data_IF_535058304761
#
_entry.id   IF_535058304761
#
_cell.length_a   1.000
_cell.length_b   1.000
_cell.length_c   1.000
_cell.angle_alpha   90.00
_cell.angle_beta   90.00
_cell.angle_gamma   90.00
#
_symmetry.space_group_name_H-M   'P 1'
#
loop_
_entity.id
_entity.type
_entity.pdbx_description
1 polymer ?
#
# COMPACT_ATOMS: atom_id res chain seq x y z
N UNK A 1 18.62 -0.04 -31.29
CA UNK A 1 19.34 -0.77 -30.39
C UNK A 1 19.66 -0.22 -29.64
N UNK A 2 19.72 -0.89 -28.45
CA UNK A 2 19.90 -0.27 -27.01
C UNK A 2 21.19 0.07 -26.90
N UNK A 3 22.09 0.87 -27.19
CA UNK A 3 23.55 1.02 -27.02
C UNK A 3 24.11 0.95 -26.07
N UNK A 4 23.99 -0.05 -25.25
CA UNK A 4 24.20 -0.99 -23.85
C UNK A 4 24.10 -2.21 -23.77
N UNK A 5 24.95 -2.79 -22.57
CA UNK A 5 25.02 -4.68 -22.62
C UNK A 5 24.11 -4.14 -20.88
N UNK A 6 23.55 -5.86 -20.56
CA UNK A 6 23.34 -5.84 -18.98
C UNK A 6 24.46 -5.55 -18.19
N UNK A 7 25.30 -6.23 -18.65
CA UNK A 7 26.88 -5.41 -17.88
C UNK A 7 27.59 -3.85 -17.74
N UNK A 8 27.08 -3.74 -18.49
CA UNK A 8 27.40 -2.19 -18.41
C UNK A 8 26.14 -1.71 -17.18
N UNK A 9 25.07 -2.20 -17.14
CA UNK A 9 24.22 -1.60 -16.31
C UNK A 9 24.69 -2.10 -15.19
N UNK A 10 24.97 -3.37 -14.98
CA UNK A 10 25.53 -4.27 -13.27
C UNK A 10 26.88 -3.88 -12.82
N UNK A 11 27.76 -3.16 -14.13
CA UNK A 11 29.35 -2.68 -13.53
C UNK A 11 28.48 -1.09 -13.11
N UNK A 12 27.77 -0.06 -13.34
CA UNK A 12 27.54 1.42 -13.08
C UNK A 12 26.51 0.79 -11.74
N UNK A 13 25.83 -0.05 -11.70
CA UNK A 13 25.14 -0.19 -10.69
C UNK A 13 25.91 -0.55 -9.21
N UNK A 14 27.03 -1.31 -9.21
CA UNK A 14 27.95 -1.40 -8.08
C UNK A 14 28.55 0.18 -8.20
N UNK A 15 29.36 0.77 -8.70
CA UNK A 15 29.78 2.12 -8.60
C UNK A 15 28.59 2.79 -8.01
N UNK A 16 27.22 2.64 -8.56
CA UNK A 16 25.98 3.64 -7.45
C UNK A 16 26.07 3.21 -6.19
N UNK A 17 26.07 1.75 -6.01
CA UNK A 17 26.18 1.25 -4.66
C UNK A 17 27.22 1.86 -3.93
N UNK A 18 28.18 1.87 -4.18
CA UNK A 18 29.49 1.82 -3.66
C UNK A 18 29.92 3.39 -3.16
N UNK A 19 28.92 4.42 -4.33
CA UNK A 19 29.44 5.71 -3.82
C UNK A 19 28.11 6.02 -2.81
N UNK A 20 26.70 5.43 -2.92
CA UNK A 20 25.45 5.64 -1.95
C UNK A 20 26.66 5.04 -0.81
N UNK A 21 26.65 4.40 -0.57
CA UNK A 21 27.60 3.58 1.01
C UNK A 21 28.49 4.88 1.16
N UNK A 22 29.33 5.05 0.61
CA UNK A 22 30.50 6.45 0.89
C UNK A 22 29.69 7.77 1.54
N UNK A 23 28.50 7.99 0.31
CA UNK A 23 27.70 9.10 0.99
C UNK A 23 26.57 9.23 2.34
N UNK A 24 26.86 7.68 2.53
CA UNK A 24 25.81 7.29 3.80
C UNK A 24 24.66 6.58 4.12
N UNK A 25 24.08 7.08 2.30
CA UNK A 25 22.84 6.15 2.43
C UNK A 25 22.66 4.54 2.72
N UNK A 26 21.61 4.33 3.52
CA UNK A 26 21.18 3.15 3.95
C UNK A 26 20.40 2.58 2.90
N UNK A 27 20.61 1.62 1.86
CA UNK A 27 19.34 1.63 0.93
C UNK A 27 18.79 -0.31 1.51
N UNK A 28 17.63 -0.54 1.04
CA UNK A 28 17.51 -2.22 1.28
C UNK A 28 18.31 -2.76 -0.03
N UNK A 29 18.46 -4.03 -0.11
CA UNK A 29 19.01 -5.06 -1.33
C UNK A 29 18.01 -4.56 -2.62
N UNK A 30 18.33 -4.22 -3.42
CA UNK A 30 18.20 -3.26 -4.89
C UNK A 30 17.70 -5.02 -6.17
N UNK A 31 16.71 -4.89 -6.47
CA UNK A 31 16.62 -5.60 -7.67
C UNK A 31 16.29 -5.12 -9.09
N UNK A 32 16.79 -4.83 -10.06
CA UNK A 32 15.92 -4.19 -11.29
C UNK A 32 15.85 -4.97 -12.51
N UNK A 33 14.20 -4.71 -12.87
CA UNK A 33 14.02 -5.73 -13.85
C UNK A 33 13.78 -4.24 -15.21
N UNK A 34 14.45 -5.13 -16.58
CA UNK A 34 14.30 -4.08 -17.66
C UNK A 34 12.56 -4.57 -18.42
N UNK A 35 12.26 -3.56 -18.43
CA UNK A 35 10.82 -3.57 -18.89
C UNK A 35 10.27 -2.90 -20.63
N UNK A 36 9.70 -3.05 -21.18
CA UNK A 36 8.85 -2.31 -22.58
C UNK A 36 7.92 -1.58 -21.87
N UNK A 37 7.49 0.03 -23.04
CA UNK A 37 6.78 0.13 -22.35
C UNK A 37 5.08 0.05 -22.11
N UNK A 38 5.13 -1.06 -22.93
CA UNK A 38 3.73 -1.76 -22.80
C UNK A 38 3.30 -2.37 -21.01
N UNK A 39 4.77 -3.04 -21.03
CA UNK A 39 5.27 -3.93 -19.54
C UNK A 39 4.91 -2.22 -18.32
N UNK A 40 5.98 -1.64 -18.64
CA UNK A 40 5.75 -0.03 -17.98
C UNK A 40 4.19 0.57 -17.51
N UNK A 41 3.56 0.36 -18.80
CA UNK A 41 2.29 0.82 -18.37
C UNK A 41 1.15 -0.17 -17.30
N UNK A 42 1.46 -1.44 -17.67
CA UNK A 42 1.17 -1.94 -17.35
C UNK A 42 1.51 -2.46 -15.60
N UNK A 43 2.70 -1.80 -15.20
CA UNK A 43 3.07 -2.16 -13.81
C UNK A 43 2.37 -0.49 -13.48
N UNK A 44 2.33 0.38 -13.97
CA UNK A 44 1.94 1.49 -13.56
C UNK A 44 0.15 1.36 -13.27
N UNK A 45 -0.61 1.21 -14.27
CA UNK A 45 -1.72 0.73 -13.75
C UNK A 45 -1.95 -0.47 -12.78
N UNK A 46 -0.88 -1.17 -12.23
CA UNK A 46 -1.05 -1.64 -10.76
C UNK A 46 -0.60 -1.15 -9.77
N UNK A 47 0.04 -0.27 -10.15
CA UNK A 47 1.03 0.84 -8.71
C UNK A 47 2.33 0.33 -8.46
N UNK A 48 2.72 -0.73 -9.57
CA UNK A 48 4.03 -1.36 -9.27
C UNK A 48 4.15 -2.41 -8.58
N UNK A 49 2.94 -3.27 -8.74
CA UNK A 49 2.61 -4.58 -7.53
C UNK A 49 1.77 -5.34 -8.43
N UNK A 50 2.28 -6.50 -9.11
CA UNK A 50 2.08 -7.21 -10.23
C UNK A 50 1.52 -8.58 -9.97
N UNK A 51 1.51 -8.54 -7.94
CA UNK A 51 0.73 -9.94 -7.58
C UNK A 51 -0.07 -9.41 -6.49
N UNK A 52 -0.92 -8.27 -6.90
CA UNK A 52 -1.92 -7.80 -6.41
C UNK A 52 -2.85 -8.16 -7.27
N UNK A 53 -3.96 -8.51 -6.87
CA UNK A 53 -5.37 -9.15 -7.62
C UNK A 53 -6.26 -8.44 -8.56
N UNK A 54 -7.10 -9.29 -8.93
CA UNK A 54 -7.60 -8.60 -10.60
C UNK A 54 -8.53 -7.25 -9.98
N UNK A 55 -8.45 -6.57 -10.78
CA UNK A 55 -10.01 -5.48 -10.43
C UNK A 55 -10.25 -4.63 -11.65
N UNK A 56 -11.67 -4.05 -12.12
CA UNK A 56 -11.37 -3.95 -13.65
C UNK A 56 -11.03 -2.43 -13.90
N UNK A 57 -10.88 -1.34 -12.39
CA UNK A 57 -10.77 -0.30 -11.95
C UNK A 57 -8.74 -0.20 -11.89
N UNK A 58 -8.11 -1.41 -12.42
CA UNK A 58 -6.76 -1.25 -13.02
C UNK A 58 -6.83 -1.33 -14.31
N UNK A 59 -7.85 -2.27 -14.99
CA UNK A 59 -7.99 -1.80 -16.64
C UNK A 59 -8.42 -0.83 -17.07
N UNK A 60 -9.09 -0.12 -16.84
CA UNK A 60 -9.58 1.38 -16.76
C UNK A 60 -8.57 2.49 -16.71
N UNK A 61 -7.39 2.21 -15.53
CA UNK A 61 -6.57 3.16 -15.21
C UNK A 61 -5.42 2.70 -16.76
N UNK A 62 -5.43 1.16 -16.75
CA UNK A 62 -4.25 1.30 -18.18
C UNK A 62 -4.61 1.73 -19.50
N UNK A 63 -6.04 1.36 -19.66
CA UNK A 63 -6.65 2.09 -21.07
C UNK A 63 -6.44 3.51 -20.88
N UNK A 64 -6.86 4.14 -20.16
CA UNK A 64 -6.55 5.77 -20.00
C UNK A 64 -5.38 6.41 -19.59
N UNK A 65 -4.21 5.53 -19.29
CA UNK A 65 -2.95 5.99 -19.58
C UNK A 65 -2.23 5.21 -20.52
N UNK A 66 -2.34 4.68 -21.02
CA UNK A 66 -1.94 3.84 -22.80
C UNK A 66 -2.53 5.06 -23.73
N UNK A 67 -4.01 5.39 -23.37
CA UNK A 67 -4.80 6.13 -24.57
C UNK A 67 -3.40 8.13 -24.21
N UNK A 68 -3.77 8.39 -23.14
CA UNK A 68 -2.31 9.64 -22.98
C UNK A 68 -1.29 9.64 -23.30
N UNK A 69 -0.70 8.61 -23.40
CA UNK A 69 0.82 8.05 -23.85
C UNK A 69 0.59 8.24 -25.45
N UNK A 70 -0.27 7.42 -25.99
CA UNK A 70 -0.36 7.31 -27.26
C UNK A 70 -0.81 8.99 -27.96
N UNK A 71 -1.20 9.65 -27.23
CA UNK A 71 -2.15 10.95 -28.07
C UNK A 71 -0.59 11.96 -27.37
N UNK A 72 0.31 11.66 -26.90
CA UNK A 72 1.67 12.51 -26.42
C UNK A 72 1.29 13.65 -25.41
N UNK A 73 -0.06 13.19 -24.46
CA UNK A 73 -0.83 13.84 -23.53
C UNK A 73 0.43 13.73 -22.23
N UNK A 74 0.68 12.47 -22.10
CA UNK A 74 1.62 12.28 -20.95
C UNK A 74 3.21 11.49 -21.21
N UNK A 75 4.18 11.85 -20.47
CA UNK A 75 5.54 10.91 -20.99
C UNK A 75 5.25 9.56 -20.56
N UNK A 76 5.95 8.31 -20.38
CA UNK A 76 6.30 7.25 -19.91
C UNK A 76 7.36 7.61 -19.03
N UNK A 77 7.58 7.22 -17.12
CA UNK A 77 8.17 6.91 -16.38
C UNK A 77 9.24 6.70 -16.73
N UNK A 78 10.40 6.82 -16.88
CA UNK A 78 12.03 6.16 -16.85
C UNK A 78 12.19 5.18 -15.75
N UNK A 79 11.46 5.23 -14.63
CA UNK A 79 11.49 4.12 -13.80
C UNK A 79 10.33 3.69 -12.62
N UNK A 80 9.94 2.47 -12.76
CA UNK A 80 8.79 2.64 -11.42
C UNK A 80 9.24 1.38 -10.00
N UNK A 81 9.18 2.25 -9.17
CA UNK A 81 9.76 1.36 -7.60
C UNK A 81 9.14 0.67 -7.02
N UNK A 82 9.04 -0.45 -6.20
CA UNK A 82 8.26 -0.93 -5.65
C UNK A 82 9.00 -0.95 -4.05
N UNK A 83 8.78 -0.36 -3.03
CA UNK A 83 9.35 -0.24 -1.86
C UNK A 83 8.76 -1.50 -1.48
N UNK A 84 9.89 -2.53 -1.20
CA UNK A 84 9.86 -3.54 -0.15
C UNK A 84 11.35 -3.82 -0.07
N UNK A 85 11.47 -5.05 0.64
CA UNK A 85 13.29 -5.43 0.97
C UNK A 85 12.86 -7.28 0.52
N UNK A 86 13.63 -7.60 -0.98
CA UNK A 86 14.76 -6.35 -1.58
C UNK A 86 13.48 -5.27 -2.29
N UNK A 87 13.82 -4.07 -2.28
CA UNK A 87 13.63 -2.77 -3.39
C UNK A 87 13.48 -3.53 -4.83
N UNK A 88 12.38 -3.35 -5.57
CA UNK A 88 12.40 -3.56 -7.01
C UNK A 88 12.40 -2.37 -7.57
N UNK A 89 12.80 -2.38 -8.66
CA UNK A 89 12.53 -1.61 -9.62
C UNK A 89 12.66 -1.77 -11.11
N UNK A 90 11.48 -1.07 -11.69
CA UNK A 90 11.35 -1.16 -13.27
C UNK A 90 12.11 -0.48 -13.86
N UNK A 91 12.53 -0.65 -15.26
CA UNK A 91 14.09 0.21 -15.93
C UNK A 91 13.25 0.37 -17.60
N UNK A 92 12.92 1.35 -17.53
CA UNK A 92 12.51 1.36 -19.61
C UNK A 92 13.79 0.95 -20.40
N UNK A 93 14.05 -0.42 -21.09
CA UNK A 93 15.04 -0.61 -22.02
C UNK A 93 15.09 0.78 -22.98
N UNK A 94 14.10 1.77 -23.20
CA UNK A 94 14.08 2.73 -24.70
C UNK A 94 15.36 3.91 -23.62
N UNK A 95 15.56 3.87 -22.21
CA UNK A 95 16.44 5.31 -21.80
C UNK A 95 17.57 4.82 -22.13
N UNK A 96 18.68 6.06 -22.49
CA UNK A 96 20.41 5.67 -23.25
C UNK A 96 20.76 5.27 -22.24
N UNK A 97 22.14 5.12 -21.95
CA UNK A 97 22.82 4.78 -21.15
C UNK A 97 23.06 5.51 -19.69
N UNK A 98 23.16 6.82 -20.11
CA UNK A 98 23.47 7.93 -19.62
C UNK A 98 22.12 8.03 -18.27
N UNK A 99 20.74 8.10 -19.46
CA UNK A 99 19.76 8.00 -18.38
C UNK A 99 19.79 6.72 -17.38
N UNK A 100 19.82 5.53 -17.85
CA UNK A 100 19.95 4.50 -16.81
C UNK A 100 20.77 4.46 -16.04
N UNK A 101 21.83 5.15 -16.10
CA UNK A 101 22.76 5.25 -14.86
C UNK A 101 22.18 6.24 -13.93
N UNK A 102 21.51 7.50 -14.53
CA UNK A 102 20.97 8.17 -13.47
C UNK A 102 19.41 7.77 -12.90
N UNK A 103 18.78 7.06 -13.48
CA UNK A 103 17.58 6.27 -13.16
C UNK A 103 18.11 5.54 -11.98
N UNK A 104 19.40 4.43 -12.28
CA UNK A 104 19.41 3.79 -11.63
C UNK A 104 20.07 4.32 -9.86
N UNK A 105 20.82 5.46 -10.19
CA UNK A 105 20.98 6.17 -8.74
C UNK A 105 20.01 7.18 -8.35
N UNK A 106 18.81 7.39 -8.87
CA UNK A 106 17.47 7.88 -8.30
C UNK A 106 16.95 7.14 -7.84
N UNK A 107 16.91 5.73 -8.22
CA UNK A 107 16.40 4.76 -7.46
C UNK A 107 16.98 4.53 -5.75
N UNK A 108 18.26 4.47 -6.01
CA UNK A 108 18.81 4.22 -4.58
C UNK A 108 18.49 5.39 -3.43
N UNK A 109 17.98 6.94 -4.05
CA UNK A 109 17.65 7.34 -3.36
C UNK A 109 16.54 7.62 -2.96
N UNK A 110 15.65 6.65 -3.22
CA UNK A 110 13.97 6.66 -3.24
C UNK A 110 14.33 5.57 -1.77
N UNK A 111 15.12 4.42 -2.25
CA UNK A 111 15.30 2.99 -1.66
C UNK A 111 15.66 3.78 0.03
N UNK A 112 16.91 4.20 -0.06
CA UNK A 112 16.78 4.98 1.39
C UNK A 112 15.84 6.10 1.98
N UNK A 113 15.83 6.70 1.25
CA UNK A 113 14.09 7.38 1.66
C UNK A 113 13.18 7.00 2.45
N UNK A 114 12.97 5.49 1.37
CA UNK A 114 11.47 5.06 2.07
C UNK A 114 12.35 3.94 3.20
N UNK A 115 13.20 3.58 3.01
CA UNK A 115 14.14 2.68 4.35
C UNK A 115 13.95 3.37 5.72
N UNK A 116 14.28 4.86 5.79
CA UNK A 116 14.61 5.74 6.80
C UNK A 116 13.39 6.27 6.98
N UNK A 117 12.44 6.50 6.33
CA UNK A 117 11.16 7.83 6.50
C UNK A 117 10.60 6.92 7.59
N UNK A 118 10.66 7.82 8.68
CA UNK A 118 9.56 7.51 10.00
C UNK A 118 8.12 6.85 9.47
N UNK A 119 7.60 7.76 8.76
CA UNK A 119 5.95 7.08 8.07
C UNK A 119 5.86 5.75 7.62
N UNK A 120 6.97 5.40 6.82
CA UNK A 120 6.95 4.04 6.11
C UNK A 120 7.50 2.91 6.87
N UNK A 121 8.53 3.24 7.43
CA UNK A 121 9.04 2.27 8.84
C UNK A 121 8.37 1.75 9.51
N UNK A 122 7.44 2.46 10.36
CA UNK A 122 6.02 2.66 10.91
C UNK A 122 4.77 2.09 10.57
N UNK A 123 4.53 2.51 9.11
CA UNK A 123 3.42 1.94 8.55
C UNK A 123 3.29 0.82 7.40
N UNK A 124 4.61 0.68 7.25
CA UNK A 124 4.74 -0.53 6.18
C UNK A 124 5.99 -1.44 6.81
N UNK A 125 5.94 -2.88 6.84
CA UNK A 125 6.51 -3.83 6.60
C UNK A 125 7.02 -4.30 5.26
N UNK A 126 8.26 -3.45 4.97
CA UNK A 126 8.79 -4.21 3.77
C UNK A 126 9.07 -5.29 3.46
N UNK A 127 9.30 -6.18 4.16
CA UNK A 127 10.19 -7.85 3.68
C UNK A 127 8.72 -8.48 3.65
N UNK A 128 7.67 -8.46 4.39
CA UNK A 128 6.40 -8.69 4.03
C UNK A 128 5.43 -8.31 2.73
N UNK A 129 5.80 -7.07 2.40
CA UNK A 129 5.38 -6.05 1.19
C UNK A 129 4.25 -6.93 0.25
N UNK A 130 5.75 -7.56 -0.41
CA UNK A 130 5.17 -8.75 -1.83
C UNK A 130 4.62 -9.83 -1.56
N UNK A 131 4.74 -10.87 -0.49
CA UNK A 131 4.14 -11.72 -0.13
C UNK A 131 2.74 -11.52 0.43
N UNK A 132 2.39 -10.54 1.10
CA UNK A 132 1.22 -9.85 1.62
C UNK A 132 0.16 -9.66 0.31
N UNK A 133 0.53 -9.19 -0.49
CA UNK A 133 -0.32 -8.80 -1.92
C UNK A 133 -0.39 -10.11 -2.68
N UNK A 134 0.60 -10.81 -2.79
CA UNK A 134 0.36 -12.48 -3.51
C UNK A 134 -0.68 -13.25 -2.48
N UNK A 135 -0.40 -12.97 -1.50
CA UNK A 135 -1.32 -13.54 -0.24
C UNK A 135 -2.73 -12.90 -0.31
N UNK A 136 -3.17 -11.90 -0.51
CA UNK A 136 -4.43 -11.08 -0.58
C UNK A 136 -5.16 -12.12 -1.92
N UNK A 137 -4.04 -11.88 -2.98
CA UNK A 137 -4.53 -12.02 -3.98
C UNK A 137 -4.87 -13.66 -4.15
N UNK A 138 -4.16 -14.07 -3.77
CA UNK A 138 -4.69 -15.84 -3.74
C UNK A 138 -5.96 -16.05 -2.75
N UNK A 139 -6.41 -15.69 -2.07
CA UNK A 139 -7.48 -15.33 -1.02
C UNK A 139 -8.84 -14.96 -1.84
N UNK A 140 -9.02 -14.29 -2.38
CA UNK A 140 -9.58 -13.12 -3.55
C UNK A 140 -10.06 -14.52 -4.56
N UNK A 141 -8.78 -14.76 -5.45
CA UNK A 141 -9.07 -15.92 -6.24
C UNK A 141 -9.65 -16.92 -5.27
N UNK A 142 -9.27 -17.51 -4.44
CA UNK A 142 -9.99 -18.84 -3.37
C UNK A 142 -11.69 -18.11 -3.76
N UNK A 143 -12.03 -17.11 -2.73
CA UNK A 143 -13.48 -16.76 -2.70
C UNK A 143 -14.00 -16.85 -4.30
N UNK A 144 -13.72 -16.38 -5.11
CA UNK A 144 -14.15 -16.45 -6.20
C UNK A 144 -14.69 -17.55 -7.17
N UNK A 145 -13.26 -18.60 -6.69
CA UNK A 145 -13.55 -20.23 -7.05
C UNK A 145 -14.92 -20.83 -6.45
N UNK A 146 -15.17 -20.57 -4.93
CA UNK A 146 -16.43 -20.90 -3.91
C UNK A 146 -17.66 -20.62 -4.54
N UNK A 147 -18.08 -21.86 -5.16
CA UNK A 147 -19.33 -21.71 -5.77
C UNK A 147 -20.54 -20.99 -4.57
N UNK A 148 -20.38 -20.99 -3.48
CA UNK A 148 -21.09 -20.58 -2.54
C UNK A 148 -21.43 -18.82 -2.58
N UNK A 149 -20.06 -18.44 -2.96
CA UNK A 149 -19.60 -16.78 -3.23
C UNK A 149 -19.88 -16.74 -4.72
N UNK A 150 -18.33 -17.17 -5.09
CA UNK A 150 -19.14 -16.49 -6.55
C UNK A 150 -18.44 -15.44 -6.71
N UNK A 151 -18.16 -15.06 -8.42
CA UNK A 151 -16.96 -13.96 -8.64
C UNK A 151 -18.05 -12.51 -8.75
N UNK A 152 -19.16 -12.44 -8.92
CA UNK A 152 -20.34 -11.36 -9.09
C UNK A 152 -20.22 -11.12 -7.38
N UNK A 153 -20.46 -11.62 -6.28
CA UNK A 153 -20.51 -11.69 -4.77
C UNK A 153 -19.54 -10.85 -4.29
N UNK A 154 -17.90 -11.38 -4.66
CA UNK A 154 -16.68 -10.64 -4.59
C UNK A 154 -16.34 -9.11 -5.09
N UNK A 155 -16.62 -9.18 -6.11
CA UNK A 155 -16.52 -7.93 -7.25
C UNK A 155 -17.27 -6.99 -6.31
N UNK A 156 -18.76 -7.01 -6.04
CA UNK A 156 -19.78 -6.21 -5.08
C UNK A 156 -19.12 -5.75 -4.35
N UNK A 157 -18.29 -6.93 -3.18
CA UNK A 157 -17.65 -6.18 -1.92
C UNK A 157 -16.87 -5.43 -2.27
N UNK A 158 -15.69 -5.65 -3.30
CA UNK A 158 -14.66 -5.52 -3.76
C UNK A 158 -14.62 -3.82 -4.31
N UNK A 159 -15.29 -3.81 -5.01
CA UNK A 159 -15.86 -2.33 -5.57
C UNK A 159 -16.25 -1.90 -4.54
N UNK A 160 -17.08 -1.74 -3.58
CA UNK A 160 -17.55 -0.96 -2.80
C UNK A 160 -16.40 -0.57 -1.31
N UNK A 161 -15.36 -1.42 -1.28
CA UNK A 161 -14.24 -0.60 -0.73
C UNK A 161 -13.57 -0.53 -1.23
N UNK A 162 -13.07 -0.62 -2.67
CA UNK A 162 -12.12 0.21 -3.29
C UNK A 162 -12.81 1.50 -3.73
N UNK A 163 -13.79 1.90 -3.28
CA UNK A 163 -14.60 3.55 -3.82
C UNK A 163 -14.45 3.87 -1.74
N UNK A 164 -13.89 2.72 -1.11
CA UNK A 164 -14.13 4.25 0.17
C UNK A 164 -12.53 3.33 0.42
N UNK A 165 -11.35 3.07 -0.05
CA UNK A 165 -9.83 2.79 0.23
C UNK A 165 -9.46 4.09 0.79
N UNK A 166 -9.68 5.45 0.56
CA UNK A 166 -9.01 6.68 1.03
C UNK A 166 -9.05 6.90 2.06
N UNK A 167 -10.76 6.27 2.54
CA UNK A 167 -11.55 6.85 3.70
C UNK A 167 -10.65 5.61 5.24
N UNK A 168 -9.36 5.53 4.91
CA UNK A 168 -9.09 4.86 6.28
C UNK A 168 -7.79 5.80 7.26
N UNK A 169 -7.36 5.25 8.27
CA UNK A 169 -6.80 6.48 9.04
C UNK A 169 -5.05 6.39 8.81
N UNK A 170 -5.14 7.74 9.09
CA UNK A 170 -3.31 8.47 8.49
C UNK A 170 -2.39 8.10 9.21
N UNK A 171 -2.61 7.88 10.48
CA UNK A 171 -1.50 7.72 11.51
C UNK A 171 -1.27 6.35 11.57
N UNK A 172 0.37 6.35 11.15
CA UNK A 172 1.10 5.35 11.26
C UNK A 172 1.42 4.76 12.46
N UNK A 173 1.24 3.74 12.93
CA UNK A 173 1.46 2.99 14.47
C UNK A 173 -0.22 3.52 15.70
N UNK A 174 -1.07 3.57 15.39
CA UNK A 174 -1.71 3.15 15.95
C UNK A 174 -2.56 2.22 16.46
N UNK A 175 -2.34 1.87 17.92
CA UNK A 175 -2.89 0.57 18.06
C UNK A 175 -4.51 0.82 18.43
N UNK A 176 -5.50 0.24 17.26
CA UNK A 176 -6.65 0.18 17.74
C UNK A 176 -7.48 -0.94 18.43
N UNK A 177 -7.51 -0.61 19.90
CA UNK A 177 -8.15 -1.68 20.11
C UNK A 177 -9.50 -2.14 20.21
N UNK A 178 -9.69 -3.35 20.26
CA UNK A 178 -11.08 -4.15 19.96
C UNK A 178 -12.27 -3.27 20.19
N UNK A 179 -13.30 -3.66 20.11
CA UNK A 179 -14.55 -2.43 20.76
C UNK A 179 -14.56 -3.03 22.05
N UNK A 180 -14.46 -4.54 22.01
CA UNK A 180 -14.72 -4.94 23.83
C UNK A 180 -13.57 -4.29 24.72
N UNK A 181 -12.50 -4.20 24.24
CA UNK A 181 -11.24 -3.87 24.89
C UNK A 181 -11.62 -2.54 25.03
N UNK A 182 -11.34 -1.47 23.90
CA UNK A 182 -11.89 -0.47 24.54
C UNK A 182 -13.17 -0.37 25.37
N UNK A 183 -14.36 -0.73 25.26
CA UNK A 183 -15.14 -0.60 25.98
C UNK A 183 -14.75 -0.99 27.68
N UNK A 184 -14.11 -2.07 27.66
CA UNK A 184 -13.27 -2.35 29.05
C UNK A 184 -12.34 -1.03 29.97
N UNK A 185 -11.86 -0.77 29.22
CA UNK A 185 -10.60 0.33 29.24
C UNK A 185 -11.56 1.97 29.75
N UNK A 186 -12.82 2.01 28.93
CA UNK A 186 -13.58 3.39 29.06
C UNK A 186 -14.07 3.37 29.98
N UNK A 187 -14.67 2.16 30.85
CA UNK A 187 -15.54 1.52 31.85
C UNK A 187 -14.70 1.59 32.95
N UNK A 188 -13.16 1.29 33.36
CA UNK A 188 -12.31 1.22 34.35
C UNK A 188 -11.83 2.32 34.37
N UNK A 189 -11.36 3.27 32.92
CA UNK A 189 -11.19 4.61 33.75
C UNK A 189 -12.15 5.99 34.73
N UNK A 190 -13.28 5.32 33.70
CA UNK A 190 -14.64 6.11 34.59
C UNK A 190 -14.96 5.50 36.22
N UNK A 191 -14.92 4.52 36.19
CA UNK A 191 -14.85 3.74 37.64
C UNK A 191 -13.89 4.37 38.78
N UNK A 192 -12.42 4.20 38.37
CA UNK A 192 -11.43 4.29 39.01
C UNK A 192 -11.16 5.57 39.05
N UNK A 193 -12.02 6.99 38.34
CA UNK A 193 -11.44 8.50 38.53
C UNK A 193 -11.29 8.56 39.72
N UNK A 194 -10.98 9.81 40.86
CA UNK A 194 -11.24 9.81 41.87
C UNK A 194 -12.44 11.27 41.94
N UNK A 195 -12.97 11.39 42.94
CA UNK A 195 -14.21 11.94 42.60
C UNK A 195 -13.54 13.39 42.83
N UNK A 196 -13.85 14.23 41.58
CA UNK A 196 -13.38 15.61 41.13
C UNK A 196 -14.26 16.52 42.22
N UNK A 197 -13.32 17.36 42.86
CA UNK A 197 -14.15 18.30 44.12
C UNK A 197 -15.23 19.62 43.69
N UNK A 198 -15.91 19.10 42.75
CA UNK A 198 -17.77 19.68 42.25
C UNK A 198 -18.06 18.66 41.57
N UNK A 199 -19.11 18.10 42.35
CA UNK A 199 -20.10 17.26 42.13
C UNK A 199 -20.89 17.59 41.02
N UNK A 200 -20.88 17.48 39.93
CA UNK A 200 -21.19 17.94 38.61
C UNK A 200 -21.33 16.21 38.20
N UNK A 201 -22.59 15.94 38.19
CA UNK A 201 -23.12 14.07 38.04
C UNK A 201 -21.91 14.33 36.62
N UNK A 202 -20.93 13.14 36.56
CA UNK A 202 -20.59 12.51 35.40
C UNK A 202 -21.97 12.12 34.82
N UNK A 203 -22.23 12.80 33.69
CA UNK A 203 -22.95 11.53 32.76
C UNK A 203 -22.47 10.29 32.27
N UNK A 204 -23.09 9.75 32.47
CA UNK A 204 -22.77 8.17 31.99
C UNK A 204 -22.60 7.74 30.72
N UNK A 205 -21.71 7.37 29.91
CA UNK A 205 -21.74 7.04 28.50
C UNK A 205 -22.55 5.95 28.15
N UNK A 206 -23.53 6.12 26.81
CA UNK A 206 -23.64 5.22 26.50
C UNK A 206 -22.84 3.68 26.07
N UNK A 207 -22.91 2.83 26.95
CA UNK A 207 -21.56 1.85 26.72
C UNK A 207 -22.37 0.53 25.88
N UNK A 208 -23.54 1.10 24.69
CA UNK A 208 -23.82 0.89 23.45
C UNK A 208 -23.74 1.16 22.62
N UNK A 209 -23.42 2.67 22.88
CA UNK A 209 -23.17 3.53 21.47
C UNK A 209 -22.30 2.84 20.33
N UNK A 210 -22.58 2.50 18.99
CA UNK A 210 -21.78 2.56 17.80
C UNK A 210 -21.44 3.72 16.72
N UNK A 211 -20.47 3.76 17.03
CA UNK A 211 -18.87 3.33 17.52
C UNK A 211 -18.75 4.38 19.23
N UNK A 212 -18.28 3.37 20.32
CA UNK A 212 -17.76 3.92 21.40
C UNK A 212 -17.52 5.38 21.46
N UNK A 213 -16.04 5.46 20.72
CA UNK A 213 -15.33 6.53 19.97
C UNK A 213 -15.68 6.82 18.47
N UNK A 214 -15.64 8.10 18.29
CA UNK A 214 -15.85 8.91 16.56
C UNK A 214 -14.28 8.12 15.85
N UNK A 215 -14.40 7.01 14.72
CA UNK A 215 -14.08 5.87 14.27
C UNK A 215 -13.88 6.75 12.49
N UNK A 216 -12.77 7.52 12.06
CA UNK A 216 -12.30 8.01 10.91
C UNK A 216 -12.19 6.72 9.79
N UNK A 217 -11.76 5.90 10.22
CA UNK A 217 -11.06 4.56 9.38
C UNK A 217 -12.87 3.91 8.49
N UNK A 218 -13.24 4.35 7.81
CA UNK A 218 -14.22 3.49 7.73
C UNK A 218 -14.40 2.48 7.18
N UNK A 219 -13.34 1.99 6.60
CA UNK A 219 -13.19 0.11 6.38
C UNK A 219 -12.89 -0.82 7.87
N UNK A 220 -12.84 0.19 8.75
CA UNK A 220 -12.21 -0.20 9.85
C UNK A 220 -13.78 -0.84 10.48
N UNK A 221 -14.47 0.18 10.35
CA UNK A 221 -15.52 0.61 11.30
C UNK A 221 -16.84 -0.74 10.55
N UNK A 222 -16.76 -0.83 9.47
CA UNK A 222 -17.81 -2.00 8.58
C UNK A 222 -17.21 -3.16 9.15
N UNK A 223 -15.82 -3.54 8.82
CA UNK A 223 -15.17 -4.36 9.72
C UNK A 223 -15.88 -4.89 11.79
N UNK A 224 -15.75 -4.17 11.75
CA UNK A 224 -16.15 -4.43 13.30
C UNK A 224 -17.89 -4.14 13.25
N UNK A 225 -18.52 -3.72 12.84
CA UNK A 225 -19.39 -2.72 13.08
C UNK A 225 -20.95 -3.49 12.27
N UNK A 226 -20.73 -3.44 10.53
CA UNK A 226 -21.21 -3.99 9.98
C UNK A 226 -21.69 -5.83 10.06
N UNK A 227 -22.97 -5.99 9.45
CA UNK A 227 -23.26 -6.89 9.65
C UNK A 227 -23.06 -8.09 7.91
N UNK A 228 -21.54 -8.36 8.16
CA UNK A 228 -20.92 -8.75 7.24
C UNK A 228 -20.36 -10.39 7.18
N UNK A 229 -20.17 -11.18 6.48
CA UNK A 229 -19.98 -12.55 6.61
C UNK A 229 -18.16 -12.47 6.97
N UNK A 230 -18.18 -13.54 7.43
CA UNK A 230 -16.32 -13.64 7.52
C UNK A 230 -15.69 -13.19 6.12
N UNK A 231 -16.02 -13.37 5.08
CA UNK A 231 -14.87 -13.29 4.24
C UNK A 231 -15.22 -11.84 2.82
N UNK A 232 -16.37 -11.10 3.38
CA UNK A 232 -16.45 -10.03 3.35
C UNK A 232 -15.91 -8.83 3.79
N UNK A 233 -15.95 -9.29 5.33
CA UNK A 233 -14.79 -8.57 6.20
C UNK A 233 -13.43 -9.00 5.78
N UNK A 234 -12.89 -9.87 5.05
CA UNK A 234 -11.77 -10.12 4.71
C UNK A 234 -11.25 -9.64 3.68
N UNK A 235 -12.08 -9.24 2.37
CA UNK A 235 -12.13 -8.33 1.60
C UNK A 235 -12.02 -7.31 1.48
N UNK A 236 -12.54 -6.36 2.77
CA UNK A 236 -12.11 -5.37 2.98
C UNK A 236 -11.05 -4.87 3.92
N UNK A 237 -10.85 -5.66 4.87
CA UNK A 237 -9.34 -5.82 5.45
C UNK A 237 -7.70 -6.06 4.31
N UNK A 238 -8.50 -6.63 3.54
CA UNK A 238 -7.78 -7.21 2.04
C UNK A 238 -7.69 -5.36 1.45
N UNK A 239 -8.63 -4.65 0.69
CA UNK A 239 -8.44 -3.22 0.57
C UNK A 239 -7.58 -2.36 1.52
N UNK A 240 -7.99 -2.83 2.72
CA UNK A 240 -7.65 -1.47 4.25
C UNK A 240 -6.48 -1.48 4.06
N UNK A 241 -5.63 -3.22 3.83
CA UNK A 241 -3.91 -3.23 4.36
C UNK A 241 -3.35 -2.87 2.83
N UNK A 242 -3.70 -2.82 2.36
CA UNK A 242 -3.05 -2.24 0.88
C UNK A 242 -3.13 -1.14 0.94
N UNK A 243 -4.04 -0.19 1.44
CA UNK A 243 -4.30 0.69 1.06
C UNK A 243 -3.48 1.44 1.86
N UNK A 244 -3.14 1.33 3.13
CA UNK A 244 -2.22 1.55 4.10
C UNK A 244 -0.70 1.39 3.48
N UNK A 245 -0.56 0.07 3.26
CA UNK A 245 0.79 0.55 2.35
C UNK A 245 0.97 1.17 1.17
N UNK A 246 0.12 2.00 0.59
CA UNK A 246 0.31 2.77 -0.34
C UNK A 246 0.09 4.61 0.31
N UNK A 247 -0.29 4.64 1.79
CA UNK A 247 -0.72 5.80 2.02
C UNK A 247 0.67 6.79 2.90
N UNK A 248 1.68 5.74 2.96
CA UNK A 248 3.35 6.88 3.48
C UNK A 248 3.80 6.92 2.26
N UNK A 249 3.58 6.34 0.84
CA UNK A 249 3.94 6.30 -0.48
C UNK A 249 3.23 8.05 -0.95
N UNK A 250 1.93 8.07 -0.89
CA UNK A 250 1.33 9.38 -1.87
C UNK A 250 1.57 10.43 -1.10
N UNK A 251 1.92 9.99 0.79
CA UNK A 251 1.77 11.42 1.84
C UNK A 251 3.03 11.79 1.56
N UNK A 252 4.32 11.68 0.84
CA UNK A 252 5.65 11.74 0.86
C UNK A 252 5.94 12.02 -0.56
#
# INVERSE_FOLDING_TARGET
MAEYTISDLEYYNRLIEEAASDFGLECYPQEFELCNYEDMLSYEAYSGMPSRYPHWSFGKAWERKKTYYRYNLVGLPYEMVINSNPCLAYLMKENTLLLQVLTIAHVCGHNDFFKNNRLFKDGTRAEYTTEMFKSHANRLREYIADPSIGYNRVERVLDTAHALRFQVHRITNERHLSPEDLRKRMMASYYDSPPTGNADKKEVPDWNQIPLEPEEDILLFLMRYARLTDWEKDIIGIVREETMYFIPQIET
#
